data_IF_022201087282
#
_entry.id   IF_022201087282
#
_cell.length_a   1.000
_cell.length_b   1.000
_cell.length_c   1.000
_cell.angle_alpha   90.00
_cell.angle_beta   90.00
_cell.angle_gamma   90.00
#
_symmetry.space_group_name_H-M   'P 1'
#
loop_
_entity.id
_entity.type
_entity.pdbx_description
1 polymer ?
#
# COMPACT_ATOMS: atom_id res chain seq x y z
N UNK A 1 -44.62 23.81 -75.21
CA UNK A 1 -44.39 24.84 -76.31
C UNK A 1 -43.04 24.71 -76.43
N UNK A 2 -42.26 24.53 -77.16
CA UNK A 2 -40.63 24.61 -77.91
C UNK A 2 -39.66 23.66 -76.95
N UNK A 3 -39.43 23.00 -77.60
CA UNK A 3 -38.13 22.13 -77.33
C UNK A 3 -36.78 23.38 -77.37
N UNK A 4 -35.78 22.91 -76.41
CA UNK A 4 -34.60 22.86 -77.11
C UNK A 4 -34.07 22.25 -76.31
N UNK A 5 -33.39 21.15 -77.25
CA UNK A 5 -32.09 20.49 -77.57
C UNK A 5 -30.70 21.08 -77.60
N UNK A 6 -29.58 20.48 -76.51
CA UNK A 6 -29.01 20.67 -76.49
C UNK A 6 -27.73 19.82 -76.10
N UNK A 7 -26.89 19.33 -76.97
CA UNK A 7 -25.61 18.67 -77.27
C UNK A 7 -24.89 18.32 -76.23
N UNK A 8 -24.41 17.22 -75.98
CA UNK A 8 -23.25 16.72 -74.98
C UNK A 8 -21.87 17.01 -75.70
N UNK A 9 -21.11 17.73 -75.17
CA UNK A 9 -19.63 17.98 -75.46
C UNK A 9 -18.84 16.87 -74.46
N UNK A 10 -18.50 15.94 -74.14
CA UNK A 10 -17.66 15.40 -73.27
C UNK A 10 -16.28 15.55 -73.83
N UNK A 11 -15.82 16.84 -72.24
CA UNK A 11 -14.40 16.75 -72.76
C UNK A 11 -13.50 15.86 -71.60
N UNK A 12 -12.79 14.91 -71.78
CA UNK A 12 -12.00 14.61 -70.62
C UNK A 12 -10.57 15.07 -70.29
N UNK A 13 -10.71 15.95 -69.24
CA UNK A 13 -9.54 16.22 -68.29
C UNK A 13 -9.36 15.25 -67.38
N UNK A 14 -7.84 14.66 -68.03
CA UNK A 14 -7.26 13.57 -67.33
C UNK A 14 -6.52 14.85 -66.28
N UNK A 15 -7.12 15.01 -64.97
CA UNK A 15 -6.49 15.56 -63.55
C UNK A 15 -5.65 14.73 -63.50
N UNK A 16 -3.70 15.00 -64.12
CA UNK A 16 -2.90 14.29 -63.25
C UNK A 16 -2.33 14.47 -62.10
N UNK A 17 -2.86 13.97 -61.02
CA UNK A 17 -2.94 13.78 -59.64
C UNK A 17 -0.96 13.88 -59.14
N UNK A 18 -0.53 14.28 -58.64
CA UNK A 18 0.78 13.79 -58.21
C UNK A 18 0.88 13.21 -57.35
N UNK A 19 1.41 11.47 -57.69
CA UNK A 19 1.51 10.81 -56.62
C UNK A 19 2.30 11.23 -55.62
N UNK A 20 1.76 11.03 -54.09
CA UNK A 20 1.90 11.14 -52.69
C UNK A 20 2.93 10.82 -52.53
N UNK A 21 4.51 10.29 -53.06
CA UNK A 21 5.45 9.64 -52.59
C UNK A 21 5.20 9.80 -50.60
N UNK A 22 4.39 8.54 -50.51
CA UNK A 22 4.18 8.72 -49.07
C UNK A 22 5.81 8.52 -48.43
N UNK A 23 6.32 9.37 -47.44
CA UNK A 23 7.91 9.07 -47.41
C UNK A 23 7.54 8.43 -46.31
N UNK A 24 8.46 7.15 -46.08
CA UNK A 24 8.14 6.38 -45.35
C UNK A 24 8.97 6.64 -44.47
N UNK A 25 8.58 7.10 -43.20
CA UNK A 25 9.15 7.25 -42.22
C UNK A 25 10.54 6.32 -41.77
N UNK A 26 12.12 6.98 -41.87
CA UNK A 26 12.85 6.37 -41.55
C UNK A 26 12.53 6.05 -40.10
N UNK A 27 12.67 4.79 -39.55
CA UNK A 27 12.66 4.54 -38.19
C UNK A 27 13.80 5.47 -37.59
N UNK A 28 13.68 5.93 -36.26
CA UNK A 28 14.22 6.78 -35.61
C UNK A 28 15.55 6.39 -34.54
N UNK A 29 16.54 6.07 -35.69
CA UNK A 29 17.25 5.26 -34.72
C UNK A 29 18.16 6.78 -34.49
N UNK A 30 18.71 6.69 -33.29
CA UNK A 30 19.56 7.39 -32.63
C UNK A 30 20.89 7.49 -33.17
N UNK A 31 21.36 8.53 -33.67
CA UNK A 31 22.79 8.48 -33.90
C UNK A 31 23.68 7.88 -32.97
N UNK A 32 24.60 6.54 -33.05
CA UNK A 32 24.97 5.92 -32.59
C UNK A 32 25.18 4.52 -32.12
N UNK A 33 23.87 3.85 -33.47
CA UNK A 33 24.40 2.41 -33.25
C UNK A 33 23.17 1.72 -32.81
N UNK A 34 23.24 0.30 -32.95
CA UNK A 34 22.01 -0.76 -32.60
C UNK A 34 21.58 -1.32 -30.97
N UNK A 35 23.26 -0.72 -30.41
CA UNK A 35 22.95 -1.11 -28.87
C UNK A 35 22.26 -0.42 -28.10
N UNK A 36 21.84 0.55 -28.64
CA UNK A 36 20.94 1.42 -27.73
C UNK A 36 19.62 0.89 -27.63
N UNK A 37 19.19 -0.02 -28.57
CA UNK A 37 17.71 -0.51 -28.92
C UNK A 37 17.43 -1.70 -28.75
N UNK A 38 18.57 -2.61 -27.85
CA UNK A 38 18.55 -4.11 -27.31
C UNK A 38 18.69 -3.72 -26.34
N UNK A 39 17.87 -4.47 -24.69
CA UNK A 39 18.19 -4.95 -23.91
C UNK A 39 18.36 -5.95 -23.80
N UNK A 40 19.72 -5.70 -22.88
CA UNK A 40 20.76 -7.14 -22.64
C UNK A 40 19.66 -8.09 -21.75
N UNK A 41 19.81 -8.89 -21.95
CA UNK A 41 19.03 -9.99 -21.02
C UNK A 41 17.38 -10.16 -21.32
N UNK A 42 16.80 -9.38 -22.17
CA UNK A 42 15.66 -9.33 -22.65
C UNK A 42 14.35 -10.69 -21.70
N UNK A 43 15.31 -11.89 -22.12
CA UNK A 43 14.21 -13.23 -21.74
C UNK A 43 14.51 -13.01 -20.04
N UNK A 44 15.51 -13.27 -19.56
CA UNK A 44 15.53 -13.24 -18.38
C UNK A 44 14.88 -12.03 -17.02
N UNK A 45 14.97 -10.64 -17.98
CA UNK A 45 14.02 -9.63 -17.13
C UNK A 45 12.92 -9.64 -17.30
N UNK A 46 12.49 -10.06 -18.87
CA UNK A 46 11.15 -10.49 -19.01
C UNK A 46 10.29 -11.75 -17.98
N UNK A 47 11.44 -12.69 -17.45
CA UNK A 47 10.89 -13.35 -16.61
C UNK A 47 11.42 -13.21 -15.09
N UNK A 48 11.95 -12.45 -14.39
CA UNK A 48 11.75 -11.14 -13.19
C UNK A 48 11.32 -10.35 -13.15
N UNK A 49 10.71 -10.16 -14.26
CA UNK A 49 9.61 -8.64 -14.38
C UNK A 49 8.10 -9.01 -13.48
N UNK A 50 8.27 -8.14 -12.43
CA UNK A 50 6.80 -8.22 -11.28
C UNK A 50 6.31 -7.04 -11.36
N UNK A 51 4.73 -7.23 -11.23
CA UNK A 51 4.08 -5.87 -11.33
C UNK A 51 3.34 -5.87 -9.82
N UNK A 52 3.27 -4.59 -9.21
CA UNK A 52 2.66 -3.82 -7.92
C UNK A 52 1.90 -2.93 -7.86
N UNK A 53 0.17 -3.37 -7.79
CA UNK A 53 -1.07 -2.19 -7.91
C UNK A 53 -0.44 -1.17 -6.46
N UNK A 54 -1.06 -0.27 -6.67
CA UNK A 54 -0.91 0.92 -5.74
C UNK A 54 -2.58 1.56 -5.59
N UNK A 55 -2.16 2.95 -4.74
CA UNK A 55 -3.02 3.52 -4.78
C UNK A 55 -3.36 4.71 -5.77
N UNK A 56 -4.26 5.28 -6.17
CA UNK A 56 -4.07 6.37 -7.18
C UNK A 56 -3.05 7.24 -6.64
N UNK A 57 -2.55 8.31 -7.87
CA UNK A 57 -1.79 8.96 -7.91
C UNK A 57 -1.57 10.07 -7.13
N UNK A 58 -0.63 10.17 -6.61
CA UNK A 58 -0.57 11.24 -4.91
C UNK A 58 -0.57 10.62 -3.51
N UNK A 59 -1.22 9.23 -3.75
CA UNK A 59 -1.19 8.45 -2.83
C UNK A 59 0.22 7.88 -1.93
N UNK A 60 0.28 7.30 -0.51
CA UNK A 60 1.88 6.97 -0.51
C UNK A 60 1.98 5.41 -1.09
N UNK A 61 1.04 4.76 -1.01
CA UNK A 61 1.62 3.86 -1.61
C UNK A 61 1.77 3.95 -3.47
N UNK A 62 1.82 4.92 -4.03
CA UNK A 62 2.00 4.83 -5.39
C UNK A 62 3.66 5.36 -5.05
N UNK A 63 4.21 6.39 -4.01
CA UNK A 63 5.45 6.63 -3.83
C UNK A 63 6.15 5.52 -3.72
N UNK A 64 5.34 4.44 -3.15
CA UNK A 64 6.08 3.53 -2.29
C UNK A 64 6.70 2.71 -3.45
N UNK A 65 5.65 2.35 -4.35
CA UNK A 65 5.45 1.59 -5.79
C UNK A 65 6.77 2.33 -6.56
N UNK A 66 6.49 3.48 -6.98
CA UNK A 66 8.29 4.09 -7.29
C UNK A 66 9.32 3.82 -6.78
N UNK A 67 9.39 3.88 -5.53
CA UNK A 67 10.63 3.84 -4.31
C UNK A 67 11.19 1.76 -4.83
N UNK A 68 10.02 1.26 -4.75
CA UNK A 68 10.59 -0.02 -5.06
C UNK A 68 10.81 -0.52 -5.86
N UNK A 69 10.31 0.68 -6.93
CA UNK A 69 10.97 0.41 -8.32
C UNK A 69 12.92 0.76 -8.72
N UNK A 70 12.62 1.80 -8.38
CA UNK A 70 14.34 2.61 -8.33
C UNK A 70 15.19 1.90 -7.48
N UNK A 71 15.08 1.16 -6.18
CA UNK A 71 15.80 0.37 -5.08
C UNK A 71 16.16 -1.17 -5.24
N UNK A 72 15.42 -1.37 -6.25
CA UNK A 72 15.22 -2.91 -6.85
C UNK A 72 15.33 -3.23 -8.29
N UNK A 73 14.98 -2.32 -9.28
CA UNK A 73 15.08 -2.37 -10.45
C UNK A 73 17.22 -2.88 -10.80
N UNK A 74 16.93 -4.21 -11.37
CA UNK A 74 18.41 -5.01 -11.64
C UNK A 74 18.32 -5.92 -12.72
N UNK A 75 19.09 -5.09 -13.69
CA UNK A 75 19.26 -5.97 -15.11
C UNK A 75 20.26 -6.82 -15.34
N UNK A 76 20.92 -6.98 -14.19
CA UNK A 76 22.29 -7.87 -14.07
C UNK A 76 21.11 -8.64 -13.44
N UNK A 77 20.36 -9.09 -12.34
CA UNK A 77 20.23 -9.96 -12.03
C UNK A 77 18.94 -10.53 -12.36
N UNK A 78 18.48 -9.67 -13.35
CA UNK A 78 17.11 -9.65 -13.89
C UNK A 78 15.53 -9.29 -13.01
N UNK A 79 15.53 -8.35 -12.17
CA UNK A 79 14.32 -8.23 -11.81
C UNK A 79 14.28 -6.48 -12.26
N UNK A 80 12.60 -6.68 -12.55
CA UNK A 80 12.08 -5.23 -12.92
C UNK A 80 10.67 -5.40 -12.47
N UNK A 81 10.99 -3.67 -11.17
CA UNK A 81 9.46 -3.92 -10.70
C UNK A 81 8.71 -2.83 -11.39
N UNK A 82 7.40 -3.23 -11.72
CA UNK A 82 6.54 -2.31 -12.48
C UNK A 82 5.44 -1.51 -11.28
N UNK A 83 5.44 -0.65 -10.99
CA UNK A 83 3.90 -0.05 -9.93
C UNK A 83 3.23 0.55 -10.86
N UNK A 84 2.16 0.04 -10.85
CA UNK A 84 0.72 0.08 -11.25
C UNK A 84 -0.27 1.06 -10.58
N UNK A 85 -1.21 1.86 -11.03
CA UNK A 85 -1.65 2.74 -10.34
C UNK A 85 -3.36 1.82 -10.15
N UNK A 86 -3.43 2.11 -8.91
CA UNK A 86 -4.69 1.17 -8.73
C UNK A 86 -5.68 2.40 -8.00
N UNK A 87 -7.22 1.77 -7.44
CA UNK A 87 -8.24 2.45 -7.10
C UNK A 87 -8.29 1.91 -5.63
N UNK A 88 -7.29 1.88 -5.10
CA UNK A 88 -7.35 1.85 -3.70
C UNK A 88 -7.43 0.07 -2.99
N UNK A 89 -7.42 -0.41 -1.65
CA UNK A 89 -6.70 -1.51 -1.24
C UNK A 89 -8.13 -2.51 -1.69
N UNK A 90 -9.41 -2.06 -1.62
CA UNK A 90 -10.46 -3.11 -1.87
C UNK A 90 -10.47 -3.34 -3.25
N UNK A 91 -10.44 -2.02 -4.31
CA UNK A 91 -9.87 -3.06 -5.45
C UNK A 91 -8.94 -3.41 -6.03
N UNK A 92 -7.86 -3.11 -5.15
CA UNK A 92 -6.63 -4.28 -5.32
C UNK A 92 -6.66 -5.43 -5.09
N UNK A 93 -7.58 -5.91 -3.86
CA UNK A 93 -7.82 -7.22 -3.83
C UNK A 93 -8.42 -7.86 -4.94
N UNK A 94 -8.94 -7.03 -5.61
CA UNK A 94 -9.91 -7.89 -6.65
C UNK A 94 -9.02 -7.93 -7.92
N UNK A 95 -7.59 -6.87 -7.98
CA UNK A 95 -7.18 -7.02 -9.12
C UNK A 95 -5.45 -8.18 -8.88
N UNK A 96 -5.14 -8.07 -7.70
CA UNK A 96 -4.60 -9.10 -7.46
C UNK A 96 -5.16 -10.75 -7.41
N UNK A 97 -6.46 -10.96 -7.14
CA UNK A 97 -7.22 -12.38 -7.36
C UNK A 97 -7.40 -12.58 -8.80
N UNK A 98 -7.55 -11.49 -9.90
CA UNK A 98 -8.17 -11.66 -10.95
C UNK A 98 -7.18 -11.35 -12.22
N UNK A 99 -6.86 -10.46 -11.65
CA UNK A 99 -6.29 -9.84 -12.96
C UNK A 99 -4.80 -10.82 -13.38
N UNK A 100 -4.39 -10.98 -14.43
CA UNK A 100 -3.03 -11.65 -14.95
C UNK A 100 -2.07 -11.04 -14.80
N UNK A 101 -1.88 -9.88 -15.22
CA UNK A 101 -0.73 -8.87 -15.40
C UNK A 101 -0.15 -8.09 -13.90
N UNK A 102 -1.08 -8.97 -12.46
CA UNK A 102 -1.10 -8.40 -11.43
C UNK A 102 -0.33 -9.16 -10.56
N UNK A 103 0.98 -8.77 -10.05
CA UNK A 103 1.26 -10.09 -9.10
C UNK A 103 1.42 -9.90 -7.31
N UNK A 104 1.37 -8.86 -7.16
CA UNK A 104 1.12 -8.09 -5.64
C UNK A 104 0.42 -6.93 -5.59
N UNK A 105 0.02 -6.34 -4.33
CA UNK A 105 -0.38 -5.06 -4.48
C UNK A 105 -0.35 -4.48 -3.06
N UNK A 106 -0.88 -3.33 -2.82
CA UNK A 106 -0.75 -2.42 -1.04
C UNK A 106 -2.47 -3.43 -0.89
N UNK A 107 -2.79 -3.68 0.52
CA UNK A 107 -3.86 -3.56 0.59
C UNK A 107 -4.12 -3.20 2.55
N UNK A 108 -4.96 -3.12 3.41
CA UNK A 108 -5.21 -2.83 4.57
C UNK A 108 -5.39 -4.04 5.15
N UNK A 109 -5.04 -4.37 6.42
CA UNK A 109 -5.27 -5.45 7.04
C UNK A 109 -6.76 -5.69 7.33
N UNK A 110 -7.71 -4.89 7.42
CA UNK A 110 -8.43 -4.86 7.45
C UNK A 110 -9.59 -5.14 5.83
N UNK A 111 -9.34 -5.36 5.21
CA UNK A 111 -9.82 -5.08 3.75
C UNK A 111 -11.01 -6.91 4.08
N UNK A 112 -10.10 -7.69 4.26
CA UNK A 112 -10.83 -9.03 5.02
C UNK A 112 -12.33 -9.19 5.08
N UNK A 113 -11.96 -8.66 6.38
CA UNK A 113 -13.58 -8.01 6.95
C UNK A 113 -14.33 -7.46 6.72
N UNK A 114 -14.07 -6.39 5.99
CA UNK A 114 -14.94 -5.19 5.18
C UNK A 114 -15.63 -6.23 4.12
N UNK A 115 -15.17 -6.83 3.42
CA UNK A 115 -15.32 -8.13 2.21
C UNK A 115 -16.13 -9.19 2.87
N UNK A 116 -16.37 -9.47 3.76
CA UNK A 116 -17.00 -10.56 4.71
C UNK A 116 -18.49 -9.73 4.91
N UNK A 117 -18.43 -8.47 5.95
CA UNK A 117 -19.45 -7.41 6.08
C UNK A 117 -20.41 -6.76 4.78
N UNK A 118 -19.38 -6.44 3.74
CA UNK A 118 -19.96 -5.87 2.59
C UNK A 118 -20.60 -7.06 1.29
N UNK A 119 -19.67 -7.76 1.32
CA UNK A 119 -20.23 -8.67 0.56
C UNK A 119 -20.42 -10.11 0.29
N UNK A 120 -20.11 -10.47 1.57
CA UNK A 120 -20.48 -11.83 2.47
C UNK A 120 -19.40 -13.04 1.63
N UNK A 121 -18.05 -12.49 1.45
CA UNK A 121 -17.31 -12.98 0.90
C UNK A 121 -15.88 -13.65 2.45
N UNK A 122 -16.47 -14.65 2.91
CA UNK A 122 -15.27 -14.86 4.12
C UNK A 122 -13.84 -15.49 4.14
N UNK A 123 -13.28 -15.62 2.73
CA UNK A 123 -12.48 -16.25 2.58
C UNK A 123 -11.42 -15.56 2.01
N UNK A 124 -11.21 -14.00 1.55
CA UNK A 124 -10.21 -13.32 0.91
C UNK A 124 -8.63 -13.59 2.02
N UNK A 125 -8.76 -13.48 3.12
CA UNK A 125 -7.51 -13.82 3.94
C UNK A 125 -7.01 -15.06 3.75
N UNK A 126 -8.11 -16.27 3.38
CA UNK A 126 -7.31 -17.44 2.80
C UNK A 126 -6.53 -17.02 1.36
N UNK A 127 -7.01 -16.60 0.71
CA UNK A 127 -6.37 -16.43 -0.58
C UNK A 127 -5.18 -15.39 -0.91
N UNK A 128 -5.30 -14.76 0.09
CA UNK A 128 -3.67 -13.41 0.10
C UNK A 128 -2.89 -14.53 1.20
N UNK A 129 -1.98 -13.39 0.55
CA UNK A 129 -0.53 -13.47 1.53
C UNK A 129 0.26 -12.41 1.71
N UNK A 130 0.25 -12.09 3.14
CA UNK A 130 1.07 -10.83 3.07
C UNK A 130 2.92 -10.74 2.81
N UNK A 131 3.46 -10.04 2.26
CA UNK A 131 5.12 -10.23 2.15
C UNK A 131 5.17 -9.24 3.55
N UNK A 132 5.04 -8.28 3.54
CA UNK A 132 5.89 -7.07 4.73
C UNK A 132 4.44 -6.28 5.09
N UNK A 133 4.64 -5.59 5.79
CA UNK A 133 3.99 -4.48 6.42
C UNK A 133 4.35 -2.95 5.68
N UNK A 134 3.76 -2.15 5.24
CA UNK A 134 4.55 -1.24 4.93
C UNK A 134 4.57 0.42 5.73
N UNK A 135 3.12 0.67 5.72
CA UNK A 135 3.27 1.64 6.95
C UNK A 135 1.76 1.65 7.98
N UNK A 136 1.16 2.27 9.05
CA UNK A 136 0.21 2.28 9.25
C UNK A 136 -0.52 3.91 8.61
N UNK A 137 -2.01 3.22 8.66
CA UNK A 137 -3.09 4.46 7.98
C UNK A 137 -3.92 4.97 9.64
N UNK A 138 -3.60 5.86 9.87
CA UNK A 138 -4.72 6.33 11.36
C UNK A 138 -5.56 6.92 11.00
N UNK A 139 -6.43 6.27 11.57
CA UNK A 139 -8.15 7.09 11.91
C UNK A 139 -8.45 7.62 12.24
N UNK A 140 -9.21 8.69 11.56
CA UNK A 140 -8.75 10.52 11.84
C UNK A 140 -10.56 10.42 11.62
N UNK A 141 -11.32 10.63 12.77
CA UNK A 141 -13.03 11.26 12.94
C UNK A 141 -12.90 12.58 12.98
N UNK A 142 -13.41 13.44 12.56
CA UNK A 142 -13.99 14.75 12.80
C UNK A 142 -15.15 15.03 12.63
N UNK A 143 -15.53 15.43 13.93
CA UNK A 143 -17.42 15.92 14.42
C UNK A 143 -17.32 17.60 14.78
N UNK A 144 -18.55 17.83 15.06
CA UNK A 144 -18.93 18.95 16.22
C UNK A 144 -18.04 18.59 17.56
N UNK A 145 -18.20 19.36 18.48
CA UNK A 145 -17.50 19.09 19.84
C UNK A 145 -18.74 18.79 21.12
N UNK A 146 -19.79 18.47 20.48
CA UNK A 146 -20.97 17.74 21.00
C UNK A 146 -21.14 15.86 20.85
N UNK A 147 -19.90 15.57 19.80
CA UNK A 147 -20.03 14.19 19.74
C UNK A 147 -18.13 13.62 20.13
N UNK A 148 -18.33 13.38 21.05
CA UNK A 148 -16.34 13.15 22.34
C UNK A 148 -16.07 12.03 22.20
N UNK A 149 -16.92 10.91 21.30
CA UNK A 149 -16.64 9.90 21.13
C UNK A 149 -16.79 8.57 19.97
N UNK A 150 -16.37 7.77 19.76
CA UNK A 150 -16.96 7.00 18.05
C UNK A 150 -18.10 6.58 18.76
N UNK A 151 -18.82 6.58 19.86
CA UNK A 151 -19.67 5.62 20.51
C UNK A 151 -20.73 6.82 20.54
N UNK A 152 -20.34 7.84 20.31
CA UNK A 152 -21.76 8.48 20.22
C UNK A 152 -22.31 9.14 19.12
N UNK A 153 -21.76 8.59 17.62
CA UNK A 153 -21.99 7.98 16.23
C UNK A 153 -23.29 7.39 16.15
N UNK A 154 -23.68 6.58 17.24
CA UNK A 154 -24.41 5.71 17.44
C UNK A 154 -26.50 6.81 16.45
N UNK A 155 -26.44 6.17 15.69
CA UNK A 155 -27.98 6.80 14.37
C UNK A 155 -27.74 7.94 13.95
N UNK A 156 -25.97 8.41 13.75
CA UNK A 156 -25.69 9.48 13.11
C UNK A 156 -25.14 9.06 11.48
N UNK A 157 -25.40 10.19 10.86
CA UNK A 157 -24.89 10.55 9.89
C UNK A 157 -23.24 10.52 9.39
N UNK A 158 -22.81 9.98 8.93
CA UNK A 158 -20.97 10.32 8.60
C UNK A 158 -21.07 10.00 7.03
N UNK A 159 -20.44 10.76 6.66
CA UNK A 159 -19.29 11.04 5.18
C UNK A 159 -18.40 10.34 5.88
N UNK A 160 -17.42 9.47 5.03
CA UNK A 160 -16.55 8.90 4.84
C UNK A 160 -15.67 9.04 3.45
N UNK A 161 -14.07 9.57 3.63
CA UNK A 161 -13.04 9.27 2.58
C UNK A 161 -13.56 7.97 2.06
N UNK A 162 -13.80 8.49 0.18
CA UNK A 162 -13.78 7.33 -0.60
C UNK A 162 -13.04 6.57 -0.20
N UNK A 163 -13.73 5.22 -0.65
CA UNK A 163 -12.59 3.94 -0.03
C UNK A 163 -12.40 3.79 1.02
N UNK A 164 -10.72 4.26 1.10
CA UNK A 164 -10.20 3.51 2.76
C UNK A 164 -11.33 4.44 3.96
N UNK A 165 -11.65 5.12 4.09
CA UNK A 165 -12.13 5.67 5.59
C UNK A 165 -13.70 5.23 5.28
N UNK A 166 -14.42 5.28 4.05
CA UNK A 166 -15.52 4.28 4.35
C UNK A 166 -15.37 2.88 4.88
N UNK A 167 -14.57 1.90 4.46
CA UNK A 167 -14.51 0.29 4.52
C UNK A 167 -14.13 0.38 6.60
N UNK A 168 -12.81 1.36 6.35
CA UNK A 168 -12.43 1.58 7.96
C UNK A 168 -13.34 2.16 8.54
N UNK A 169 -14.28 2.76 8.75
CA UNK A 169 -15.44 3.55 9.60
C UNK A 169 -16.59 1.90 9.55
N UNK A 170 -16.74 1.10 8.75
CA UNK A 170 -18.01 0.38 8.53
C UNK A 170 -17.49 -0.74 9.21
N UNK A 171 -16.23 -0.98 9.06
CA UNK A 171 -15.43 -2.51 10.25
C UNK A 171 -15.35 -1.68 11.62
N UNK A 172 -15.08 -0.40 12.01
CA UNK A 172 -14.95 0.05 13.63
C UNK A 172 -16.19 0.14 13.72
N UNK A 173 -17.25 0.39 13.37
CA UNK A 173 -18.52 0.62 13.26
C UNK A 173 -19.64 -0.23 14.02
N UNK A 174 -19.32 -1.46 13.07
CA UNK A 174 -19.77 -2.82 13.29
C UNK A 174 -18.82 -3.74 14.57
N UNK A 175 -17.85 -4.03 14.55
CA UNK A 175 -17.16 -4.12 15.62
C UNK A 175 -17.34 -3.49 17.03
N UNK A 176 -17.40 -2.47 17.40
CA UNK A 176 -17.84 -1.53 18.16
C UNK A 176 -19.65 -1.84 18.21
N UNK A 177 -20.32 -2.28 17.32
CA UNK A 177 -21.60 -2.26 17.55
C UNK A 177 -22.70 -1.15 17.55
N UNK A 178 -21.74 0.03 16.95
CA UNK A 178 -22.17 1.17 16.29
C UNK A 178 -23.47 1.32 15.06
N UNK A 179 -24.45 1.44 14.63
CA UNK A 179 -25.30 1.73 14.01
C UNK A 179 -25.30 3.13 13.59
N UNK A 180 -24.68 3.24 12.46
CA UNK A 180 -24.43 4.68 11.36
C UNK A 180 -24.64 4.69 10.23
N UNK A 181 -25.50 5.50 9.84
CA UNK A 181 -25.41 5.81 8.16
C UNK A 181 -24.27 6.31 7.15
N UNK A 182 -24.09 6.08 6.21
CA UNK A 182 -22.52 6.47 5.47
C UNK A 182 -22.63 6.87 4.27
N UNK A 183 -22.30 7.85 4.06
CA UNK A 183 -22.17 8.64 2.56
C UNK A 183 -20.74 8.50 2.20
N UNK A 184 -20.19 8.02 1.56
CA UNK A 184 -18.82 8.03 0.71
C UNK A 184 -18.54 8.81 -0.60
N UNK A 185 -20.24 9.71 -1.23
CA UNK A 185 -19.41 9.72 -2.66
C UNK A 185 -19.37 11.27 -3.09
N UNK A 186 -19.21 12.02 -1.99
CA UNK A 186 -18.68 13.27 -1.76
C UNK A 186 -16.95 13.22 -1.51
N UNK A 187 -16.07 14.00 -2.12
CA UNK A 187 -14.78 14.57 -1.94
C UNK A 187 -14.59 14.80 -0.62
N UNK A 188 -12.99 14.52 -0.05
CA UNK A 188 -13.02 14.69 1.63
C UNK A 188 -13.08 16.10 1.50
N UNK A 189 -12.86 17.11 0.74
CA UNK A 189 -12.94 18.76 1.44
C UNK A 189 -14.19 18.89 1.61
N UNK A 190 -15.38 18.79 0.49
CA UNK A 190 -16.60 18.61 0.60
C UNK A 190 -17.34 18.14 1.91
N UNK A 191 -16.54 16.95 2.27
CA UNK A 191 -17.37 15.60 3.17
C UNK A 191 -17.50 16.50 4.23
N UNK A 192 -16.12 17.57 4.61
CA UNK A 192 -16.05 17.99 5.91
C UNK A 192 -16.34 19.32 5.92
N UNK A 193 -16.85 20.57 5.12
CA UNK A 193 -18.36 21.18 4.79
C UNK A 193 -19.28 20.81 5.36
N UNK A 194 -19.38 19.55 4.93
CA UNK A 194 -20.79 19.02 5.22
C UNK A 194 -21.22 19.19 6.64
N UNK A 195 -20.13 19.09 7.49
CA UNK A 195 -20.15 18.84 9.13
C UNK A 195 -20.86 20.50 9.49
N UNK A 196 -20.04 21.44 8.82
CA UNK A 196 -20.38 22.69 9.54
C UNK A 196 -21.70 23.02 9.14
N UNK A 197 -22.13 22.54 7.85
CA UNK A 197 -23.15 23.03 7.41
C UNK A 197 -24.24 22.25 7.73
N UNK A 198 -24.08 21.26 8.58
CA UNK A 198 -25.38 20.19 8.98
C UNK A 198 -25.82 18.99 8.52
N UNK A 199 -25.11 18.98 7.35
CA UNK A 199 -25.72 18.09 6.56
C UNK A 199 -25.10 16.17 6.94
N UNK A 200 -23.99 16.47 7.57
CA UNK A 200 -22.95 15.41 7.98
C UNK A 200 -22.96 15.49 9.63
N UNK A 201 -23.12 14.65 10.56
CA UNK A 201 -22.57 14.72 11.82
C UNK A 201 -21.09 14.49 11.86
N UNK A 202 -20.07 13.76 10.86
CA UNK A 202 -19.40 13.17 11.48
C UNK A 202 -18.09 13.11 9.78
N UNK A 203 -17.12 13.09 9.65
CA UNK A 203 -16.26 12.64 8.45
C UNK A 203 -15.08 11.92 9.38
N UNK A 204 -15.25 10.88 8.75
CA UNK A 204 -14.32 10.01 8.87
C UNK A 204 -13.07 9.70 7.40
N UNK A 205 -11.75 9.63 7.69
CA UNK A 205 -10.53 9.45 7.08
C UNK A 205 -9.44 8.15 7.77
N UNK A 206 -9.45 7.35 6.53
CA UNK A 206 -8.35 6.80 7.28
C UNK A 206 -6.56 6.50 6.21
N UNK A 207 -6.04 7.00 6.54
CA UNK A 207 -4.66 7.79 5.64
C UNK A 207 -3.44 8.08 7.05
N UNK A 208 -2.13 7.70 6.08
CA UNK A 208 -1.41 8.30 7.16
C UNK A 208 -1.25 9.71 7.81
N UNK A 209 -1.02 9.99 9.17
CA UNK A 209 -0.41 11.10 9.78
C UNK A 209 0.68 11.96 9.06
N UNK A 210 0.74 12.62 8.74
CA UNK A 210 -0.42 13.93 8.84
C UNK A 210 -0.99 13.95 7.31
N UNK A 211 -2.27 13.27 7.81
CA UNK A 211 -3.48 14.09 7.06
C UNK A 211 -3.49 15.28 6.22
N UNK A 212 -2.64 16.09 5.09
CA UNK A 212 -2.73 17.05 4.99
C UNK A 212 -4.27 18.16 4.97
N UNK A 213 -5.36 17.39 4.60
CA UNK A 213 -6.74 18.11 4.77
C UNK A 213 -7.06 18.36 6.10
N UNK A 214 -6.94 17.95 6.80
CA UNK A 214 -7.28 18.25 8.12
C UNK A 214 -6.19 18.96 8.52
N UNK A 215 -4.88 18.97 8.66
CA UNK A 215 -4.26 19.83 9.07
C UNK A 215 -4.43 21.24 8.70
N UNK A 216 -4.58 21.18 7.81
CA UNK A 216 -5.08 22.68 6.98
C UNK A 216 -6.36 23.12 7.13
N UNK A 217 -7.35 22.50 7.72
CA UNK A 217 -8.71 23.12 7.81
C UNK A 217 -8.64 24.34 8.34
N UNK A 218 -9.80 24.86 8.25
CA UNK A 218 -10.24 26.23 8.61
C UNK A 218 -10.82 25.81 9.90
N UNK A 219 -11.04 26.55 10.86
CA UNK A 219 -11.73 25.75 12.25
C UNK A 219 -11.79 27.41 12.94
N UNK A 220 -11.75 28.35 12.57
CA UNK A 220 -11.57 29.45 13.86
C UNK A 220 -12.22 29.58 14.82
N UNK A 221 -13.36 29.05 14.60
CA UNK A 221 -14.49 29.23 15.84
C UNK A 221 -14.40 27.73 16.77
N UNK A 222 -13.64 26.82 16.16
CA UNK A 222 -13.31 25.65 16.70
C UNK A 222 -14.31 24.61 17.00
N UNK A 223 -14.73 24.39 16.34
CA UNK A 223 -16.71 24.04 16.55
C UNK A 223 -16.38 22.33 15.88
N UNK A 224 -14.96 22.49 15.50
CA UNK A 224 -15.42 20.97 14.97
C UNK A 224 -13.75 20.42 15.85
N UNK A 225 -13.57 19.02 16.05
CA UNK A 225 -12.37 18.85 16.61
C UNK A 225 -12.34 17.05 16.26
N UNK A 226 -11.31 16.64 17.11
CA UNK A 226 -10.96 15.09 16.71
C UNK A 226 -11.45 14.47 17.37
N UNK A 227 -11.95 13.12 17.15
CA UNK A 227 -13.00 12.33 18.23
C UNK A 227 -12.34 11.29 18.55
N UNK A 228 -12.43 10.48 19.43
CA UNK A 228 -11.40 9.40 20.18
C UNK A 228 -11.81 8.13 19.44
N UNK A 229 -11.20 7.37 19.29
CA UNK A 229 -11.51 6.00 18.93
C UNK A 229 -11.02 4.82 20.03
N UNK A 230 -11.04 4.51 21.16
CA UNK A 230 -10.69 3.81 22.16
C UNK A 230 -10.06 2.43 21.85
N UNK A 231 -8.77 2.11 22.02
CA UNK A 231 -8.64 0.77 21.45
C UNK A 231 -9.22 -0.53 22.53
N UNK A 232 -10.33 -0.67 21.98
CA UNK A 232 -11.11 -1.44 22.45
C UNK A 232 -10.88 -3.03 22.06
N UNK A 233 -11.52 -4.15 23.40
CA UNK A 233 -10.56 -5.70 22.40
C UNK A 233 -11.66 -5.81 21.42
N UNK A 234 -12.53 -5.21 21.26
CA UNK A 234 -13.16 -5.94 19.85
C UNK A 234 -12.15 -5.36 18.67
N UNK A 235 -11.35 -4.42 18.81
CA UNK A 235 -10.55 -3.71 17.71
C UNK A 235 -8.85 -4.51 17.61
N UNK A 236 -8.46 -5.04 18.42
CA UNK A 236 -6.96 -5.48 19.04
C UNK A 236 -6.83 -6.41 17.90
N UNK A 237 -7.31 -7.37 17.62
CA UNK A 237 -7.46 -8.77 16.29
C UNK A 237 -6.75 -8.10 15.03
N UNK A 238 -7.19 -6.90 14.75
CA UNK A 238 -6.79 -5.84 13.40
C UNK A 238 -6.23 -4.68 13.42
N UNK A 239 -6.58 -3.81 14.56
CA UNK A 239 -6.00 -2.50 14.56
C UNK A 239 -4.91 -1.95 15.48
N UNK A 240 -4.21 -1.14 15.92
CA UNK A 240 -3.10 -0.91 16.61
C UNK A 240 -3.48 0.09 17.73
N UNK A 241 -3.11 0.56 18.51
CA UNK A 241 -3.78 1.85 19.17
C UNK A 241 -2.08 2.86 18.64
N UNK A 242 -2.86 4.36 18.59
CA UNK A 242 -2.05 5.52 18.24
C UNK A 242 -3.03 6.47 18.63
N UNK A 243 -2.04 7.74 18.63
CA UNK A 243 -2.71 8.84 19.07
C UNK A 243 -2.30 10.35 18.36
N UNK A 244 -3.54 11.13 17.97
CA UNK A 244 -3.13 11.78 16.94
C UNK A 244 -2.69 13.26 17.50
N UNK A 245 -2.03 14.43 17.57
CA UNK A 245 -1.12 15.32 18.36
C UNK A 245 -1.65 17.06 18.32
N UNK A 246 -1.84 17.67 18.56
CA UNK A 246 -2.34 19.03 18.31
C UNK A 246 -1.06 19.73 17.15
N UNK A 247 0.38 18.99 17.37
CA UNK A 247 1.56 18.79 16.19
C UNK A 247 1.23 18.57 14.63
N UNK A 248 0.21 18.00 14.97
CA UNK A 248 -0.16 17.25 13.95
C UNK A 248 -0.96 18.10 12.87
N UNK A 249 -2.47 18.41 14.14
CA UNK A 249 -3.32 18.83 13.80
C UNK A 249 -3.75 20.15 14.48
N UNK A 250 -3.21 21.44 14.48
CA UNK A 250 -3.35 22.69 15.51
C UNK A 250 -4.42 23.24 15.02
N UNK A 251 -5.27 22.92 14.00
CA UNK A 251 -6.36 23.55 14.53
C UNK A 251 -7.88 22.66 14.56
N UNK A 252 -7.19 21.54 14.85
CA UNK A 252 -8.36 20.58 15.66
C UNK A 252 -8.03 19.96 17.09
N UNK A 253 -6.92 20.54 17.86
CA UNK A 253 -6.84 20.21 19.09
C UNK A 253 -6.25 21.68 19.55
N UNK A 254 -6.18 21.51 21.02
CA UNK A 254 -5.60 22.65 21.44
C UNK A 254 -3.78 22.39 21.97
N UNK A 255 -3.59 23.08 22.06
CA UNK A 255 -1.90 23.57 22.50
C UNK A 255 -1.55 22.42 23.66
N UNK A 256 -0.69 21.70 22.93
CA UNK A 256 -0.39 20.55 23.78
C UNK A 256 -1.40 19.08 23.60
N UNK A 257 -2.53 19.52 22.91
CA UNK A 257 -3.60 18.30 23.14
C UNK A 257 -3.28 17.14 22.59
N UNK A 258 -3.89 16.20 22.81
CA UNK A 258 -3.64 15.08 21.84
C UNK A 258 -5.51 13.76 21.90
N UNK A 259 -5.53 13.14 21.01
CA UNK A 259 -6.71 12.10 20.78
C UNK A 259 -6.21 10.77 20.54
N UNK A 260 -6.34 9.68 21.23
CA UNK A 260 -6.52 8.06 20.75
C UNK A 260 -7.34 8.30 19.62
N UNK A 261 -6.55 7.46 19.19
CA UNK A 261 -7.28 6.15 18.08
C UNK A 261 -6.89 5.36 17.71
N UNK A 262 -7.17 4.66 16.36
CA UNK A 262 -6.52 3.41 16.21
C UNK A 262 -5.93 3.81 14.26
N UNK A 263 -5.05 2.53 14.58
CA UNK A 263 -4.38 2.67 13.02
C UNK A 263 -4.78 1.26 11.92
N UNK A 264 -4.88 1.07 11.00
CA UNK A 264 -4.71 0.15 10.31
C UNK A 264 -3.43 -0.42 9.67
N UNK A 265 -2.85 -1.35 9.64
CA UNK A 265 -1.52 -1.46 8.74
C UNK A 265 -1.81 -1.65 7.37
N UNK A 266 -1.16 -1.01 6.89
CA UNK A 266 -0.86 -1.16 5.22
C UNK A 266 0.27 -2.03 4.48
N UNK A 267 -0.09 -3.03 3.93
CA UNK A 267 0.15 -4.80 3.88
C UNK A 267 0.52 -4.77 2.20
N UNK A 268 1.77 -4.87 1.58
CA UNK A 268 1.76 -5.60 0.67
C UNK A 268 1.79 -6.74 0.38
N UNK A 269 0.74 -7.74 -0.27
CA UNK A 269 0.35 -8.81 -0.16
C UNK A 269 0.32 -9.13 -1.79
N UNK A 270 0.35 -10.72 -1.67
CA UNK A 270 0.24 -11.48 -3.06
C UNK A 270 -0.64 -12.59 -2.70
N UNK A 271 -1.24 -12.92 -4.28
CA UNK A 271 -2.14 -14.27 -4.10
C UNK A 271 -1.05 -15.35 -3.47
N UNK A 272 -1.87 -16.21 -2.76
CA UNK A 272 -1.11 -17.31 -2.58
C UNK A 272 -0.56 -18.17 -3.73
N UNK A 273 0.22 -18.41 -4.43
CA UNK A 273 0.86 -18.45 -5.23
C UNK A 273 1.69 -19.84 -4.50
N UNK A 274 1.06 -21.04 -5.45
CA UNK A 274 1.97 -22.69 -5.67
C UNK A 274 3.59 -22.29 -5.86
N UNK A 275 3.98 -22.86 -5.01
CA UNK A 275 5.45 -22.93 -4.89
C UNK A 275 6.25 -23.41 -6.51
N UNK A 276 5.76 -24.21 -6.88
CA UNK A 276 5.86 -24.77 -8.24
C UNK A 276 5.33 -23.62 -9.54
N UNK A 277 4.96 -22.70 -9.52
CA UNK A 277 4.67 -21.79 -10.07
C UNK A 277 5.51 -20.68 -10.63
N UNK A 278 5.81 -20.08 -12.10
CA UNK A 278 6.67 -18.84 -12.76
C UNK A 278 6.41 -17.77 -11.77
N UNK A 279 5.09 -17.50 -11.38
CA UNK A 279 4.80 -16.58 -10.19
C UNK A 279 5.25 -16.63 -9.09
N UNK A 280 5.54 -17.39 -8.26
CA UNK A 280 5.68 -17.50 -6.94
C UNK A 280 7.10 -16.98 -7.23
N UNK A 281 7.81 -18.05 -8.21
CA UNK A 281 9.36 -18.08 -8.38
C UNK A 281 9.74 -16.16 -8.30
N UNK A 282 8.84 -15.72 -9.05
CA UNK A 282 9.32 -14.07 -9.36
C UNK A 282 9.32 -13.08 -8.29
N UNK A 283 7.89 -13.41 -7.37
CA UNK A 283 7.66 -12.86 -6.34
C UNK A 283 8.52 -13.19 -5.06
N UNK A 284 9.14 -14.33 -5.34
CA UNK A 284 10.25 -15.24 -4.23
C UNK A 284 11.37 -14.16 -4.51
N UNK A 285 11.40 -13.94 -5.48
CA UNK A 285 12.95 -12.93 -5.90
C UNK A 285 12.86 -11.86 -5.52
N UNK A 286 11.42 -11.20 -6.17
CA UNK A 286 11.37 -10.22 -5.48
C UNK A 286 11.27 -10.10 -3.93
N UNK A 287 10.97 -10.77 -3.29
CA UNK A 287 10.71 -10.82 -1.69
C UNK A 287 12.19 -10.70 -1.01
N UNK A 288 13.44 -11.73 -2.11
CA UNK A 288 14.74 -11.20 -1.54
C UNK A 288 15.38 -10.41 -1.28
N UNK A 289 15.01 -9.75 -2.76
CA UNK A 289 15.70 -8.22 -3.36
C UNK A 289 15.19 -7.18 -2.07
N UNK A 290 13.93 -7.38 -1.74
CA UNK A 290 13.19 -6.45 -1.22
C UNK A 290 14.08 -6.30 -0.04
N UNK A 291 13.87 -7.84 0.66
CA UNK A 291 14.01 -7.84 2.54
C UNK A 291 15.37 -7.39 2.42
N UNK A 292 16.57 -8.20 1.84
CA UNK A 292 18.14 -7.44 1.83
C UNK A 292 18.50 -6.36 1.73
N UNK A 293 17.50 -5.01 1.41
CA UNK A 293 17.72 -3.83 1.03
C UNK A 293 16.66 -2.54 1.67
N UNK A 294 15.90 -3.59 2.88
CA UNK A 294 15.19 -2.86 3.64
C UNK A 294 15.56 -1.21 4.13
N UNK A 295 16.96 -1.37 4.74
CA UNK A 295 17.84 -0.28 5.02
C UNK A 295 17.34 0.80 4.46
N UNK A 296 17.51 0.47 3.02
CA UNK A 296 17.77 1.35 2.14
C UNK A 296 16.56 2.55 1.71
N UNK A 297 15.40 1.57 2.27
CA UNK A 297 13.94 2.42 1.74
C UNK A 297 13.66 3.34 2.91
N UNK A 298 14.67 2.75 4.05
CA UNK A 298 14.44 3.91 5.27
C UNK A 298 14.81 5.11 5.42
N UNK A 299 15.98 5.13 4.69
CA UNK A 299 16.66 6.32 4.12
C UNK A 299 16.33 7.34 3.21
N UNK A 300 16.87 8.82 3.60
CA UNK A 300 16.44 9.44 2.13
C UNK A 300 17.01 9.46 0.96
N UNK A 301 16.28 9.86 -0.25
CA UNK A 301 15.35 10.62 -0.52
C UNK A 301 14.17 9.99 -0.93
N UNK A 302 13.53 8.71 -0.03
CA UNK A 302 12.69 7.88 0.46
C UNK A 302 11.56 8.24 1.17
N UNK A 303 10.01 7.80 1.20
CA UNK A 303 9.19 7.99 1.22
C UNK A 303 9.35 8.24 2.47
N UNK A 304 9.38 9.17 3.66
CA UNK A 304 9.38 8.81 5.36
C UNK A 304 8.25 7.72 6.25
N UNK A 305 7.25 7.21 5.37
CA UNK A 305 7.07 6.16 6.37
C UNK A 305 6.90 4.97 6.26
N UNK A 306 8.03 4.40 5.30
CA UNK A 306 9.15 3.94 5.24
C UNK A 306 9.93 3.10 6.48
N UNK A 307 10.14 4.15 7.62
CA UNK A 307 10.76 3.85 8.44
C UNK A 307 9.46 3.34 10.08
N UNK A 308 8.09 3.38 9.58
CA UNK A 308 7.02 2.24 9.75
C UNK A 308 6.70 1.24 9.34
N UNK A 309 7.89 0.54 8.29
CA UNK A 309 8.01 -0.78 7.36
C UNK A 309 8.78 -1.27 8.31
N UNK A 310 8.06 -2.73 8.39
CA UNK A 310 8.32 -3.89 9.03
C UNK A 310 8.32 -5.28 7.69
N UNK A 311 9.64 -6.41 7.94
CA UNK A 311 9.23 -7.39 7.67
C UNK A 311 9.01 -8.55 8.22
N UNK A 312 9.29 -8.38 9.61
CA UNK A 312 9.29 -9.31 10.21
C UNK A 312 8.29 -9.43 11.77
N UNK A 313 7.22 -8.18 11.54
CA UNK A 313 6.26 -8.13 11.96
C UNK A 313 5.26 -9.14 11.67
N UNK A 314 4.44 -9.47 12.75
CA UNK A 314 2.83 -10.71 12.67
C UNK A 314 2.31 -10.30 12.45
N UNK A 315 1.35 -9.91 11.72
CA UNK A 315 -0.28 -9.39 11.51
C UNK A 315 -1.12 -10.25 11.76
N UNK A 316 -2.06 -9.89 12.69
CA UNK A 316 -2.96 -10.42 13.11
C UNK A 316 -4.01 -11.47 12.04
N UNK A 317 -4.09 -12.12 11.58
CA UNK A 317 -5.63 -12.32 10.86
C UNK A 317 -4.81 -12.90 9.52
N UNK A 318 -3.75 -12.75 9.30
CA UNK A 318 -2.90 -13.01 7.72
C UNK A 318 -1.88 -13.78 8.23
N UNK A 319 -1.72 -14.49 7.12
CA UNK A 319 -0.90 -15.53 6.64
C UNK A 319 0.12 -14.80 5.90
N UNK A 320 1.61 -15.02 6.37
CA UNK A 320 2.89 -14.77 5.60
C UNK A 320 2.72 -15.21 4.38
N UNK A 321 3.30 -14.68 3.20
CA UNK A 321 3.53 -15.22 2.17
C UNK A 321 5.02 -16.34 2.47
N UNK A 322 4.85 -17.81 1.77
CA UNK A 322 5.95 -18.28 2.32
C UNK A 322 7.19 -17.94 2.07
N UNK A 323 7.59 -17.74 0.64
CA UNK A 323 9.07 -17.36 0.09
C UNK A 323 9.59 -15.89 1.39
N UNK A 324 8.71 -14.82 2.20
CA UNK A 324 8.76 -14.10 3.06
C UNK A 324 9.27 -15.02 4.24
N UNK A 325 8.50 -15.55 4.77
CA UNK A 325 8.09 -16.68 5.95
C UNK A 325 9.83 -17.45 5.53
N UNK A 326 10.32 -18.18 4.71
CA UNK A 326 11.54 -18.94 4.46
C UNK A 326 12.88 -17.95 4.56
N UNK A 327 12.98 -17.00 4.23
CA UNK A 327 13.71 -15.98 4.20
C UNK A 327 14.04 -15.04 5.41
N UNK A 328 13.13 -14.78 6.29
CA UNK A 328 13.20 -14.70 7.81
C UNK A 328 13.47 -15.91 8.31
N UNK A 329 13.27 -17.12 8.50
CA UNK A 329 13.80 -18.32 8.80
C UNK A 329 14.99 -18.30 8.57
N UNK A 330 15.84 -18.38 7.41
CA UNK A 330 17.77 -18.76 7.30
C UNK A 330 18.19 -17.80 7.44
N UNK A 331 17.29 -16.00 7.63
CA UNK A 331 18.37 -14.90 7.76
C UNK A 331 17.96 -15.14 9.69
N UNK A 332 17.07 -15.04 10.10
CA UNK A 332 17.27 -15.29 12.04
C UNK A 332 18.43 -15.89 11.58
N UNK A 333 18.54 -17.49 11.12
CA UNK A 333 19.21 -18.24 11.94
C UNK A 333 20.84 -17.79 11.91
N UNK A 334 21.13 -17.11 10.45
CA UNK A 334 22.27 -16.59 10.38
C UNK A 334 22.54 -15.43 11.16
N UNK A 335 21.90 -13.96 11.35
CA UNK A 335 21.93 -13.39 12.59
C UNK A 335 22.65 -14.22 14.26
N UNK A 336 21.59 -15.19 14.16
CA UNK A 336 21.72 -15.98 16.05
C UNK A 336 23.21 -16.00 15.73
N UNK A 337 23.45 -16.55 14.86
CA UNK A 337 25.31 -17.35 14.59
C UNK A 337 26.28 -16.46 14.62
N UNK A 338 25.83 -15.20 14.20
CA UNK A 338 26.97 -13.82 13.58
C UNK A 338 27.09 -13.58 14.77
N UNK A 339 25.83 -13.16 15.81
CA UNK A 339 25.69 -12.42 17.26
C UNK A 339 26.00 -13.89 18.00
N UNK A 340 25.63 -14.75 18.20
CA UNK A 340 26.30 -15.68 18.84
C UNK A 340 28.04 -15.83 18.84
N UNK A 341 28.59 -15.62 17.80
CA UNK A 341 29.71 -15.35 17.25
C UNK A 341 30.21 -14.07 18.26
N UNK A 342 30.03 -12.88 17.83
CA UNK A 342 30.40 -11.81 18.41
C UNK A 342 30.37 -11.99 20.02
N UNK A 343 29.18 -12.68 20.59
CA UNK A 343 29.13 -12.84 22.04
C UNK A 343 29.91 -13.38 22.88
N UNK A 344 30.37 -14.56 22.38
CA UNK A 344 31.85 -15.85 22.33
C UNK A 344 33.30 -14.39 22.39
N UNK A 345 33.10 -13.51 20.99
CA UNK A 345 34.33 -12.78 21.01
C UNK A 345 34.54 -11.82 22.19
N UNK A 346 32.96 -10.92 22.46
CA UNK A 346 33.29 -10.42 23.18
C UNK A 346 33.63 -11.29 25.06
N UNK A 347 32.73 -12.24 25.25
CA UNK A 347 33.35 -12.93 26.59
C UNK A 347 34.78 -13.74 26.72
N UNK A 348 35.19 -13.41 25.55
CA UNK A 348 36.87 -14.26 25.09
C UNK A 348 36.71 -16.27 25.29
N UNK A 349 35.77 -16.47 24.74
CA UNK A 349 35.52 -18.06 25.13
C UNK A 349 35.68 -18.42 23.64
N UNK A 350 36.77 -17.96 23.09
CA UNK A 350 37.56 -18.76 21.53
C UNK A 350 37.22 -19.93 21.39
N UNK A 351 37.63 -20.72 22.53
CA UNK A 351 38.27 -21.76 21.96
C UNK A 351 37.47 -22.82 23.37
N UNK A 352 36.35 -23.43 22.92
CA UNK A 352 35.36 -24.23 23.73
C UNK A 352 34.65 -25.55 23.48
N UNK A 353 35.18 -25.95 24.16
CA UNK A 353 34.74 -28.05 23.65
C UNK A 353 33.29 -28.20 23.12
N UNK A 354 32.96 -28.58 21.99
CA UNK A 354 31.75 -29.11 21.07
C UNK A 354 30.16 -28.75 22.01
N UNK A 355 30.47 -29.78 23.54
CA UNK A 355 29.47 -29.82 24.15
C UNK A 355 29.10 -28.70 25.18
N UNK A 356 30.14 -28.05 25.53
CA UNK A 356 30.23 -26.66 25.82
C UNK A 356 29.51 -25.44 25.30
N UNK A 357 30.25 -25.38 23.73
CA UNK A 357 29.72 -24.69 22.68
C UNK A 357 28.10 -24.51 22.35
N UNK A 358 27.23 -25.90 22.68
CA UNK A 358 25.78 -26.11 22.47
C UNK A 358 25.32 -25.72 23.87
N UNK A 359 25.61 -25.51 24.93
CA UNK A 359 25.18 -25.09 26.01
C UNK A 359 24.94 -23.77 25.91
N UNK A 360 26.50 -22.52 25.81
CA UNK A 360 26.49 -21.72 25.39
C UNK A 360 25.59 -20.85 24.12
N UNK A 361 25.24 -21.20 23.24
CA UNK A 361 24.66 -21.37 22.35
C UNK A 361 23.22 -21.07 22.86
N UNK A 362 22.77 -22.19 23.69
CA UNK A 362 21.44 -22.01 24.26
C UNK A 362 20.80 -20.93 25.70
N UNK A 363 22.02 -21.08 25.92
CA UNK A 363 22.11 -19.74 26.71
C UNK A 363 21.69 -18.74 26.38
N UNK A 364 22.81 -18.04 24.87
CA UNK A 364 22.29 -17.20 24.18
C UNK A 364 21.02 -16.55 23.27
N UNK A 365 20.35 -17.96 23.03
CA UNK A 365 19.19 -17.67 22.51
C UNK A 365 18.08 -17.55 23.84
N UNK A 366 18.18 -18.31 25.09
CA UNK A 366 17.24 -17.59 26.64
C UNK A 366 17.83 -16.22 26.74
N UNK A 367 18.93 -16.01 27.06
CA UNK A 367 19.48 -14.43 26.91
C UNK A 367 18.64 -13.29 25.65
N UNK A 368 18.66 -13.75 24.96
CA UNK A 368 18.08 -12.73 24.04
C UNK A 368 16.31 -12.96 23.78
N UNK A 369 15.81 -13.78 23.95
CA UNK A 369 14.73 -13.90 24.51
C UNK A 369 13.71 -13.23 25.43
N UNK A 370 15.03 -12.27 26.48
CA UNK A 370 14.92 -11.21 27.79
C UNK A 370 15.22 -10.12 27.26
N UNK A 371 15.66 -9.73 25.99
CA UNK A 371 15.89 -8.91 25.89
C UNK A 371 15.54 -8.10 25.06
N UNK A 372 14.68 -9.03 24.03
CA UNK A 372 13.47 -8.44 22.64
C UNK A 372 12.42 -9.16 22.89
#
# INVERSE_FOLDING_TARGET
MRHITRRHASGLIASLLPAATVAQAAPLHPPGGEEVWTIPNKEKINAGTVTIITAPAGGATSIFGSDLARVLDDDQEGLRVLPVLGKGPVRNVVDILYLKAIDMGAVTAEVPEFYRLQYGVPDIASRLRYIAKLYNNEVHIVAKTNIKSIFDLEGKRITAQTDVGYYSAKVICNRLGINATFDYRTDDARAVQNIADGTTDAYVGSTGKVFFLLRNIKNEDRALHLVSVPYDKRLQDMYLPTTLTSEDYPNLLPEGGQVDTVATSVLLAAFNWPANTERYARVAKFVNAFFSKIDEFQKPPRHPKWRESSISIVVPGWTRLKAAQDWLDANSANASQADFAAFMERTGKRNVPPAEMDRLYRDFLEWRKRTH
#
